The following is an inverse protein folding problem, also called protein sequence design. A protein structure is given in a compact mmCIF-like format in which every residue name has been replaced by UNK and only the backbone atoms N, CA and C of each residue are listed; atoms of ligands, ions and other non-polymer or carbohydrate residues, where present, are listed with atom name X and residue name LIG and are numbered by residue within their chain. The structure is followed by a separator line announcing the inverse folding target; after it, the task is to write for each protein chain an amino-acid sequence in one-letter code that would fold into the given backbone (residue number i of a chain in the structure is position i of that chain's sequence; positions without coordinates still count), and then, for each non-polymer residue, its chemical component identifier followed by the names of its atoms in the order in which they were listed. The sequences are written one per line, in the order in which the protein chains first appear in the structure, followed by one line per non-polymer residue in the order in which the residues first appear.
data_IF_033209121289
#
_entry.id   IF_033209121289
#
_cell.length_a   1.000
_cell.length_b   1.000
_cell.length_c   1.000
_cell.angle_alpha   90.00
_cell.angle_beta   90.00
_cell.angle_gamma   90.00
#
_symmetry.space_group_name_H-M   'P 1'
#
loop_
_entity.id
_entity.type
_entity.pdbx_description
1 polymer ?
#
# COMPACT_ATOMS: atom_id res chain seq x y z
N UNK A 1 -5.72 -0.34 -7.97
CA UNK A 1 -4.67 -0.04 -8.93
C UNK A 1 -3.50 -0.97 -7.80
N UNK A 2 -2.70 -2.11 -8.66
CA UNK A 2 -2.39 -2.84 -7.78
C UNK A 2 -0.84 -2.14 -7.14
N UNK A 3 -1.08 -2.72 -6.28
CA UNK A 3 -0.45 -2.35 -5.23
C UNK A 3 1.35 -2.87 -4.80
N UNK A 4 0.99 -3.78 -5.34
CA UNK A 4 2.72 -5.03 -5.15
C UNK A 4 2.62 -5.79 -6.57
N UNK A 5 4.19 -5.87 -7.19
CA UNK A 5 4.41 -6.37 -8.47
C UNK A 5 4.89 -7.80 -8.02
N UNK A 6 4.71 -8.83 -7.34
CA UNK A 6 5.14 -9.90 -7.36
C UNK A 6 5.04 -11.23 -8.29
N UNK A 7 3.69 -10.71 -9.04
CA UNK A 7 3.37 -12.08 -10.03
C UNK A 7 3.88 -11.83 -11.66
N UNK A 8 4.75 -11.24 -11.50
CA UNK A 8 5.93 -11.03 -12.74
C UNK A 8 6.29 -12.20 -12.93
N UNK A 9 6.18 -13.18 -13.85
CA UNK A 9 6.70 -14.70 -14.41
C UNK A 9 8.28 -14.51 -14.66
N UNK A 10 8.88 -15.45 -14.62
CA UNK A 10 10.79 -15.47 -14.66
C UNK A 10 10.37 -15.42 -16.15
N UNK A 11 11.72 -13.94 -16.36
CA UNK A 11 12.33 -13.95 -17.76
C UNK A 11 13.79 -14.51 -17.84
N UNK A 12 13.08 -15.82 -18.84
CA UNK A 12 14.61 -16.57 -19.13
C UNK A 12 15.35 -15.55 -19.89
N UNK A 13 16.86 -16.23 -19.75
CA UNK A 13 17.90 -15.69 -20.98
C UNK A 13 17.76 -15.98 -22.09
N UNK A 14 17.79 -15.15 -23.22
CA UNK A 14 17.76 -15.25 -24.63
C UNK A 14 18.20 -16.79 -24.89
N UNK A 15 18.94 -17.61 -24.47
CA UNK A 15 19.85 -18.77 -25.07
C UNK A 15 18.37 -19.83 -24.44
N UNK A 16 18.55 -20.28 -23.04
CA UNK A 16 17.36 -20.53 -22.74
C UNK A 16 16.11 -20.46 -23.04
N UNK A 17 15.60 -18.98 -23.23
CA UNK A 17 14.25 -18.97 -23.80
C UNK A 17 13.83 -19.41 -25.25
N UNK A 18 15.04 -19.50 -25.97
CA UNK A 18 15.30 -19.96 -27.71
C UNK A 18 15.04 -21.90 -27.23
N UNK A 19 16.09 -22.37 -26.62
CA UNK A 19 15.98 -24.05 -25.94
C UNK A 19 14.63 -24.19 -25.70
N UNK A 20 13.82 -23.52 -24.98
CA UNK A 20 12.25 -23.88 -24.11
C UNK A 20 11.44 -23.77 -25.21
N UNK A 21 11.70 -22.81 -26.13
CA UNK A 21 10.11 -22.93 -27.47
C UNK A 21 10.80 -23.93 -27.89
N UNK A 22 11.97 -23.90 -28.32
CA UNK A 22 12.14 -24.94 -29.59
C UNK A 22 12.19 -26.13 -28.92
N UNK A 23 12.10 -26.69 -27.85
CA UNK A 23 12.10 -28.16 -27.48
C UNK A 23 10.20 -28.15 -27.56
N UNK A 24 9.66 -27.49 -26.73
CA UNK A 24 8.42 -27.31 -27.05
C UNK A 24 8.15 -27.73 -28.13
N UNK A 25 8.30 -26.73 -29.42
CA UNK A 25 8.53 -27.35 -30.53
C UNK A 25 8.45 -28.94 -31.10
N UNK A 26 9.39 -29.51 -30.35
CA UNK A 26 9.97 -30.94 -30.62
C UNK A 26 9.12 -32.01 -30.36
N UNK A 27 8.76 -31.80 -28.89
CA UNK A 27 7.97 -32.68 -27.82
C UNK A 27 6.44 -32.33 -28.26
N UNK A 28 5.71 -31.41 -28.81
CA UNK A 28 4.24 -31.33 -28.56
C UNK A 28 4.02 -31.31 -29.87
N UNK A 29 4.92 -31.36 -31.13
CA UNK A 29 4.24 -31.03 -32.47
C UNK A 29 5.00 -32.64 -32.96
N UNK A 30 4.40 -33.38 -34.24
CA UNK A 30 4.51 -34.71 -34.73
C UNK A 30 6.18 -34.54 -35.51
N UNK A 31 6.73 -35.59 -35.25
CA UNK A 31 8.29 -35.20 -35.83
C UNK A 31 8.91 -36.07 -37.12
N UNK A 32 8.46 -37.35 -37.07
CA UNK A 32 8.43 -38.09 -38.21
C UNK A 32 7.61 -37.99 -39.75
N UNK A 33 8.01 -37.79 -41.10
CA UNK A 33 7.54 -37.82 -41.85
C UNK A 33 8.76 -38.36 -42.71
N UNK A 34 7.84 -39.06 -43.84
CA UNK A 34 8.45 -39.58 -45.17
C UNK A 34 8.50 -38.81 -46.57
N UNK A 35 9.73 -39.12 -47.33
CA UNK A 35 9.06 -38.44 -48.53
C UNK A 35 7.94 -38.81 -49.69
N UNK A 36 7.75 -40.37 -49.48
CA UNK A 36 6.07 -40.98 -49.78
C UNK A 36 4.89 -40.17 -49.73
N UNK A 37 4.88 -39.41 -48.53
CA UNK A 37 3.56 -38.66 -48.39
C UNK A 37 3.12 -37.75 -48.94
N UNK A 38 1.79 -37.69 -49.36
CA UNK A 38 1.09 -36.67 -50.12
C UNK A 38 1.46 -35.41 -49.73
N UNK A 39 1.89 -34.43 -50.70
CA UNK A 39 2.79 -33.12 -50.55
C UNK A 39 2.12 -31.92 -49.56
N UNK A 40 0.81 -32.58 -49.45
CA UNK A 40 -0.55 -31.56 -48.64
C UNK A 40 -0.23 -31.87 -47.25
N UNK A 41 -0.29 -32.85 -47.32
CA UNK A 41 0.54 -33.09 -45.65
C UNK A 41 1.71 -33.14 -45.15
N UNK A 42 2.62 -32.90 -46.13
CA UNK A 42 4.51 -32.53 -46.18
C UNK A 42 3.99 -30.98 -45.55
N UNK A 43 3.64 -30.13 -46.04
CA UNK A 43 3.03 -28.45 -46.19
C UNK A 43 2.59 -27.93 -45.17
N UNK A 44 1.26 -29.17 -44.71
CA UNK A 44 0.45 -28.92 -43.17
C UNK A 44 1.55 -29.47 -42.01
N UNK A 45 2.78 -30.41 -41.78
CA UNK A 45 3.35 -30.67 -41.33
C UNK A 45 4.40 -29.37 -40.79
N UNK A 46 4.82 -29.18 -41.66
CA UNK A 46 6.03 -27.70 -41.63
C UNK A 46 5.33 -26.70 -41.17
N UNK A 47 4.05 -26.17 -41.55
CA UNK A 47 3.76 -25.00 -41.27
C UNK A 47 3.02 -24.77 -39.82
N UNK A 48 2.18 -26.32 -39.83
CA UNK A 48 1.80 -26.34 -38.30
C UNK A 48 3.90 -26.55 -36.63
N UNK A 49 5.08 -26.32 -37.55
CA UNK A 49 5.82 -26.37 -37.05
C UNK A 49 6.03 -25.04 -36.60
N UNK A 50 5.90 -24.22 -38.05
CA UNK A 50 6.49 -22.75 -37.86
C UNK A 50 5.30 -22.20 -37.03
N UNK A 51 4.53 -22.11 -37.04
CA UNK A 51 2.92 -21.80 -36.36
C UNK A 51 3.29 -21.72 -34.89
N UNK A 52 3.18 -23.01 -34.43
CA UNK A 52 3.26 -23.32 -33.00
C UNK A 52 5.08 -22.61 -32.39
N UNK A 53 6.34 -22.93 -33.12
CA UNK A 53 6.89 -22.02 -32.89
C UNK A 53 6.46 -20.51 -32.37
N UNK A 54 6.32 -20.40 -33.67
CA UNK A 54 5.92 -18.19 -33.72
C UNK A 54 4.66 -18.02 -32.51
N UNK A 55 3.34 -18.38 -32.35
CA UNK A 55 3.00 -18.60 -31.22
C UNK A 55 3.64 -18.85 -29.66
N UNK A 56 4.67 -19.67 -29.85
CA UNK A 56 5.05 -19.97 -28.54
C UNK A 56 6.34 -18.80 -28.15
N UNK A 57 6.76 -18.09 -28.99
CA UNK A 57 7.45 -16.99 -28.63
C UNK A 57 6.62 -15.85 -28.58
N UNK A 58 5.63 -15.74 -28.86
CA UNK A 58 4.59 -14.50 -28.53
C UNK A 58 3.75 -14.28 -27.30
N UNK A 59 3.32 -15.70 -26.89
CA UNK A 59 3.05 -16.17 -25.82
C UNK A 59 3.83 -15.61 -24.79
N UNK A 60 5.11 -16.05 -24.80
CA UNK A 60 6.15 -15.67 -23.95
C UNK A 60 6.55 -14.21 -23.86
N UNK A 61 6.92 -13.54 -25.11
CA UNK A 61 6.79 -11.91 -25.10
C UNK A 61 5.35 -11.30 -24.23
N UNK A 62 4.36 -12.41 -24.18
CA UNK A 62 3.51 -11.38 -24.23
C UNK A 62 3.14 -11.48 -22.05
N UNK A 63 3.26 -12.23 -21.88
CA UNK A 63 3.92 -12.84 -20.61
C UNK A 63 4.41 -11.72 -20.02
N UNK A 64 5.54 -11.26 -20.35
CA UNK A 64 6.51 -10.04 -20.01
C UNK A 64 6.01 -8.27 -20.50
N UNK A 65 5.16 -8.31 -21.55
CA UNK A 65 4.72 -7.35 -21.62
C UNK A 65 3.34 -7.11 -20.71
N UNK A 66 2.86 -7.95 -20.31
CA UNK A 66 1.61 -7.71 -19.59
C UNK A 66 2.05 -7.86 -18.25
N UNK A 67 3.02 -8.63 -17.25
CA UNK A 67 3.24 -8.85 -16.33
C UNK A 67 4.49 -7.68 -15.69
N UNK A 68 4.96 -6.99 -16.54
CA UNK A 68 5.69 -5.44 -15.95
C UNK A 68 4.45 -4.96 -16.14
N UNK A 69 4.48 -3.24 -14.81
CA UNK A 69 4.00 -2.12 -14.94
C UNK A 69 4.17 -1.29 -16.27
N UNK A 70 3.05 -0.90 -16.34
CA UNK A 70 3.63 0.24 -17.47
C UNK A 70 3.70 1.77 -16.39
N UNK A 71 5.26 1.91 -16.41
CA UNK A 71 5.18 3.47 -15.68
C UNK A 71 4.95 4.37 -15.77
N UNK A 72 4.23 4.97 -16.75
CA UNK A 72 3.28 5.95 -17.32
C UNK A 72 1.83 6.11 -16.75
N UNK A 73 1.19 4.79 -16.46
CA UNK A 73 0.16 4.55 -16.18
C UNK A 73 -0.31 4.29 -14.14
N UNK A 74 1.19 4.44 -13.52
CA UNK A 74 1.17 4.06 -12.53
C UNK A 74 0.97 5.58 -11.69
N UNK A 75 0.48 5.67 -10.49
CA UNK A 75 0.71 6.65 -9.23
C UNK A 75 2.09 7.26 -9.46
N UNK A 76 2.42 8.93 -9.51
CA UNK A 76 3.14 9.33 -9.58
C UNK A 76 4.50 9.07 -9.15
N UNK A 77 4.30 8.73 -7.61
CA UNK A 77 5.19 8.19 -6.46
C UNK A 77 6.13 6.82 -7.05
N UNK A 78 4.87 6.23 -7.38
CA UNK A 78 5.75 4.57 -7.94
C UNK A 78 6.03 5.02 -9.30
N UNK A 79 6.31 5.75 -10.16
CA UNK A 79 6.45 6.24 -11.53
C UNK A 79 7.91 7.19 -11.41
N UNK A 80 7.85 8.30 -10.28
CA UNK A 80 8.86 8.78 -9.92
C UNK A 80 10.34 7.81 -9.07
N UNK A 81 9.97 6.99 -8.17
CA UNK A 81 10.82 5.75 -7.99
C UNK A 81 11.16 5.00 -8.31
N UNK A 82 10.14 4.22 -9.57
CA UNK A 82 10.69 3.64 -10.62
C UNK A 82 11.95 4.20 -11.51
N UNK A 83 11.41 5.68 -11.81
CA UNK A 83 12.58 6.31 -12.54
C UNK A 83 13.97 6.35 -12.01
N UNK A 84 14.12 6.99 -10.61
CA UNK A 84 15.17 6.23 -9.98
C UNK A 84 16.05 4.88 -9.58
N UNK A 85 14.94 4.04 -9.72
CA UNK A 85 15.26 2.87 -9.09
C UNK A 85 16.24 1.92 -10.47
N UNK A 86 15.22 2.41 -11.86
CA UNK A 86 15.71 1.73 -12.85
C UNK A 86 15.83 2.33 -13.81
N UNK A 87 15.61 3.86 -14.27
CA UNK A 87 16.39 4.51 -15.10
C UNK A 87 14.88 4.86 -16.16
N UNK A 88 14.06 5.25 -16.31
CA UNK A 88 12.65 4.88 -17.26
C UNK A 88 13.05 4.71 -18.72
N UNK A 89 14.16 5.51 -18.90
CA UNK A 89 14.56 5.33 -20.35
C UNK A 89 14.81 4.02 -20.88
N UNK A 90 15.91 3.33 -20.07
CA UNK A 90 16.33 1.99 -20.33
C UNK A 90 15.02 1.13 -20.26
N UNK A 91 14.04 1.25 -19.03
CA UNK A 91 12.90 0.05 -18.98
C UNK A 91 12.03 0.31 -20.05
N UNK A 92 11.87 1.34 -20.41
CA UNK A 92 11.02 1.93 -21.76
C UNK A 92 11.56 1.12 -23.40
N UNK A 93 12.88 1.78 -23.36
CA UNK A 93 13.23 1.15 -24.54
C UNK A 93 13.42 -0.86 -24.79
N UNK A 94 13.50 -1.35 -23.46
CA UNK A 94 14.07 -2.76 -23.02
C UNK A 94 12.44 -3.57 -23.15
N UNK A 95 11.37 -2.66 -23.17
CA UNK A 95 9.82 -3.27 -23.05
C UNK A 95 9.27 -3.14 -24.42
N UNK A 96 10.06 -1.91 -25.55
CA UNK A 96 9.98 -1.53 -26.46
C UNK A 96 10.45 -2.56 -27.78
N UNK A 97 11.96 -3.13 -27.52
CA UNK A 97 12.39 -3.63 -27.96
C UNK A 97 11.90 -5.38 -28.11
N UNK A 98 11.11 -5.10 -26.75
CA UNK A 98 10.33 -6.57 -26.73
C UNK A 98 8.81 -6.62 -27.68
N UNK A 99 8.11 -5.48 -27.59
CA UNK A 99 7.16 -5.62 -28.05
C UNK A 99 7.17 -5.19 -30.01
N UNK A 100 8.75 -5.16 -30.25
CA UNK A 100 8.72 -4.48 -31.90
C UNK A 100 9.44 -6.07 -32.19
N UNK A 101 9.72 -7.02 -31.36
CA UNK A 101 10.35 -8.37 -31.67
C UNK A 101 9.62 -9.62 -31.92
N UNK A 102 8.05 -8.92 -31.01
CA UNK A 102 7.18 -10.41 -31.08
C UNK A 102 6.50 -9.78 -32.52
N UNK A 103 6.05 -8.38 -32.50
CA UNK A 103 5.85 -8.45 -33.99
C UNK A 103 6.36 -8.38 -34.97
N UNK A 104 7.91 -8.66 -34.84
CA UNK A 104 8.45 -9.42 -35.90
C UNK A 104 8.81 -10.75 -35.99
N UNK A 105 8.75 -11.37 -35.07
CA UNK A 105 8.14 -13.25 -35.13
C UNK A 105 6.86 -13.30 -35.84
N UNK A 106 6.06 -12.46 -35.72
CA UNK A 106 4.40 -12.48 -35.86
C UNK A 106 4.48 -12.85 -37.60
N UNK A 107 5.80 -11.67 -38.22
CA UNK A 107 5.85 -11.25 -39.71
C UNK A 107 6.25 -12.38 -40.31
N UNK A 108 7.18 -12.89 -39.27
CA UNK A 108 8.39 -14.00 -39.89
C UNK A 108 7.15 -14.93 -40.06
N UNK A 109 6.65 -15.76 -39.03
CA UNK A 109 5.43 -17.04 -38.84
C UNK A 109 4.59 -16.37 -40.14
N UNK A 110 4.09 -15.58 -40.25
CA UNK A 110 2.91 -15.50 -41.18
C UNK A 110 3.87 -15.51 -42.40
N UNK A 111 4.64 -14.57 -43.04
CA UNK A 111 5.21 -14.86 -44.39
C UNK A 111 5.63 -16.35 -45.13
N UNK A 112 6.73 -17.11 -44.19
CA UNK A 112 7.09 -18.25 -44.46
C UNK A 112 5.99 -19.45 -44.34
N UNK A 113 4.65 -19.26 -43.21
CA UNK A 113 3.56 -20.21 -43.75
C UNK A 113 3.26 -20.12 -44.88
N UNK A 114 3.09 -18.34 -45.35
CA UNK A 114 2.46 -18.51 -46.72
C UNK A 114 3.24 -19.00 -48.11
N UNK A 115 4.81 -18.45 -48.09
CA UNK A 115 5.85 -19.50 -48.52
C UNK A 115 5.71 -21.03 -48.94
N UNK A 116 5.38 -21.18 -47.61
CA UNK A 116 5.15 -23.06 -47.52
C UNK A 116 4.18 -23.46 -48.49
N UNK A 117 2.89 -23.28 -48.59
CA UNK A 117 1.81 -23.38 -49.72
C UNK A 117 2.00 -23.72 -50.62
N UNK A 118 3.45 -23.15 -51.49
CA UNK A 118 4.18 -23.45 -53.03
C UNK A 118 5.37 -24.34 -52.22
N UNK A 119 5.36 -25.00 -51.38
CA UNK A 119 6.31 -26.09 -51.83
C UNK A 119 6.45 -27.31 -52.29
N UNK A 120 6.90 -27.51 -53.06
CA UNK A 120 7.03 -28.83 -54.34
C UNK A 120 7.40 -29.90 -53.96
N UNK A 121 8.70 -29.89 -52.68
CA UNK A 121 9.75 -30.92 -52.20
C UNK A 121 9.58 -30.76 -50.61
N UNK A 122 9.89 -32.19 -50.02
CA UNK A 122 10.67 -32.41 -48.71
C UNK A 122 11.68 -31.59 -48.48
N UNK A 123 12.21 -31.61 -49.25
CA UNK A 123 13.56 -31.11 -49.28
C UNK A 123 13.47 -29.11 -49.18
N UNK A 124 12.60 -29.09 -50.03
CA UNK A 124 12.46 -27.32 -50.14
C UNK A 124 11.88 -27.04 -48.69
N UNK A 125 10.76 -27.74 -48.06
CA UNK A 125 9.97 -27.66 -47.22
C UNK A 125 10.32 -27.47 -46.16
N UNK A 126 12.00 -28.47 -45.56
CA UNK A 126 12.44 -28.62 -44.89
C UNK A 126 13.46 -27.09 -44.71
N UNK A 127 14.36 -26.75 -45.74
CA UNK A 127 14.98 -25.78 -46.04
C UNK A 127 13.69 -24.26 -45.29
N UNK A 128 13.04 -24.01 -45.97
CA UNK A 128 11.84 -23.06 -45.70
C UNK A 128 12.02 -22.74 -44.07
N UNK A 129 10.98 -24.34 -43.13
CA UNK A 129 10.95 -24.62 -41.57
C UNK A 129 12.46 -24.13 -40.95
N UNK A 130 13.47 -24.54 -41.85
CA UNK A 130 14.94 -24.01 -40.50
C UNK A 130 15.27 -22.46 -40.86
N UNK A 131 14.92 -21.99 -42.32
CA UNK A 131 15.46 -20.44 -42.68
C UNK A 131 14.35 -19.85 -41.28
N UNK A 132 13.17 -20.48 -41.31
CA UNK A 132 12.10 -19.43 -40.33
C UNK A 132 12.48 -19.34 -38.55
N UNK A 133 12.40 -20.64 -38.62
CA UNK A 133 12.70 -20.81 -37.10
C UNK A 133 14.49 -20.23 -36.87
N UNK A 134 15.06 -20.38 -37.95
CA UNK A 134 16.57 -19.52 -38.03
C UNK A 134 16.10 -18.13 -37.74
N UNK A 135 15.52 -17.37 -38.29
CA UNK A 135 15.11 -15.90 -38.56
C UNK A 135 14.93 -15.40 -37.04
N UNK A 136 13.68 -16.34 -36.78
CA UNK A 136 12.55 -16.18 -34.95
C UNK A 136 14.18 -16.28 -34.32
N UNK A 137 15.28 -17.43 -34.10
CA UNK A 137 16.17 -17.24 -33.23
C UNK A 137 17.25 -15.98 -33.30
N UNK A 138 17.08 -15.76 -33.91
CA UNK A 138 18.09 -14.89 -34.47
C UNK A 138 17.25 -12.91 -34.18
N UNK A 139 16.22 -13.20 -33.64
CA UNK A 139 15.41 -11.75 -33.97
C UNK A 139 15.80 -12.27 -31.69
N UNK A 140 15.43 -13.06 -31.23
CA UNK A 140 15.61 -13.64 -30.28
C UNK A 140 16.91 -13.44 -29.52
N UNK A 141 18.26 -13.57 -30.19
CA UNK A 141 19.40 -13.69 -29.65
C UNK A 141 20.19 -12.00 -28.95
N UNK A 142 19.03 -11.71 -30.42
CA UNK A 142 19.52 -9.58 -30.53
C UNK A 142 18.88 -9.04 -29.48
N UNK A 143 17.76 -9.74 -28.66
CA UNK A 143 17.60 -9.08 -26.83
C UNK A 143 18.17 -9.80 -25.74
N UNK A 144 19.22 -10.64 -25.94
CA UNK A 144 20.17 -10.74 -24.81
C UNK A 144 20.10 -10.15 -23.89
N UNK A 145 20.87 -8.42 -24.15
CA UNK A 145 20.98 -7.39 -22.96
C UNK A 145 19.56 -7.02 -22.14
N UNK A 146 18.20 -6.66 -23.21
CA UNK A 146 17.39 -6.29 -22.25
C UNK A 146 16.39 -7.49 -21.78
N UNK A 147 16.91 -8.86 -21.58
CA UNK A 147 16.21 -9.85 -21.08
C UNK A 147 16.78 -10.20 -19.96
N UNK A 148 18.19 -9.68 -19.97
CA UNK A 148 19.09 -9.89 -18.62
C UNK A 148 18.66 -9.19 -18.09
N UNK A 149 18.38 -7.54 -18.23
CA UNK A 149 17.97 -6.73 -17.52
C UNK A 149 16.86 -6.66 -17.17
N UNK A 150 15.70 -7.18 -17.91
CA UNK A 150 14.63 -7.08 -17.06
C UNK A 150 14.40 -7.86 -15.97
N UNK A 151 15.35 -9.08 -16.41
CA UNK A 151 15.02 -10.25 -15.47
C UNK A 151 15.95 -9.73 -13.65
N UNK A 152 16.75 -9.01 -13.97
CA UNK A 152 17.23 -7.96 -12.52
C UNK A 152 16.51 -6.99 -12.23
N UNK A 153 15.50 -6.54 -12.97
CA UNK A 153 14.64 -5.31 -12.46
C UNK A 153 12.94 -6.60 -11.96
N UNK A 154 13.01 -7.18 -12.74
CA UNK A 154 11.53 -8.00 -11.63
C UNK A 154 12.25 -8.64 -10.53
N UNK A 155 13.58 -9.22 -10.41
CA UNK A 155 13.91 -9.80 -9.07
C UNK A 155 13.65 -8.61 -7.87
N UNK A 156 14.27 -7.29 -8.73
CA UNK A 156 14.25 -5.94 -7.61
C UNK A 156 13.06 -5.45 -7.43
N UNK A 157 12.16 -5.46 -7.88
CA UNK A 157 10.58 -4.85 -8.01
C UNK A 157 9.63 -5.67 -7.22
N UNK A 158 9.81 -7.05 -7.22
CA UNK A 158 8.99 -8.45 -6.43
C UNK A 158 9.49 -7.90 -4.82
N UNK A 159 10.77 -7.37 -4.77
CA UNK A 159 11.04 -7.04 -3.21
C UNK A 159 10.72 -5.69 -2.79
N UNK A 160 9.74 -4.67 -3.49
CA UNK A 160 10.08 -3.30 -2.94
C UNK A 160 8.65 -3.38 -2.15
N UNK A 161 8.49 -3.14 -1.17
CA UNK A 161 7.26 -3.24 -0.08
C UNK A 161 5.81 -1.84 -0.69
N UNK A 162 4.80 -2.86 -0.62
CA UNK A 162 3.92 -2.35 -0.80
C UNK A 162 3.35 -0.94 0.32
N UNK A 163 3.41 0.20 -0.35
CA UNK A 163 3.00 1.28 -0.53
C UNK A 163 1.86 1.68 -1.05
N UNK A 164 0.72 1.80 -0.31
CA UNK A 164 -0.26 2.69 -0.86
C UNK A 164 -0.49 4.71 -0.39
N UNK A 165 0.00 5.57 -1.29
CA UNK A 165 -0.06 6.74 -1.30
C UNK A 165 -0.95 7.35 -0.98
N UNK A 166 -1.96 6.63 -0.95
CA UNK A 166 -3.43 7.06 -0.32
C UNK A 166 -4.09 7.12 1.10
N UNK A 167 -3.11 6.11 1.81
CA UNK A 167 -3.78 5.40 3.10
C UNK A 167 -2.72 6.41 3.82
N UNK A 168 -3.38 6.43 5.19
CA UNK A 168 -2.70 7.03 6.91
C UNK A 168 -1.13 6.53 6.54
N UNK A 169 -0.53 7.73 6.38
CA UNK A 169 1.25 7.00 6.42
C UNK A 169 1.65 8.58 7.14
N UNK A 170 2.57 7.95 7.83
CA UNK A 170 3.64 8.65 8.84
C UNK A 170 5.09 8.47 8.16
N UNK A 171 5.59 9.72 7.83
CA UNK A 171 7.03 9.52 6.95
C UNK A 171 8.25 9.78 8.16
N UNK A 172 8.92 8.97 8.00
CA UNK A 172 9.82 9.56 9.28
C UNK A 172 11.54 9.74 8.24
N UNK A 173 12.31 10.71 8.59
CA UNK A 173 12.70 11.87 7.93
C UNK A 173 13.71 12.67 8.90
N UNK A 174 15.16 12.66 8.64
CA UNK A 174 15.81 13.51 9.21
C UNK A 174 17.38 12.79 8.55
N UNK A 175 18.75 13.35 9.45
CA UNK A 175 19.86 12.76 8.97
C UNK A 175 19.99 11.04 8.90
N UNK A 176 21.18 10.93 8.82
CA UNK A 176 21.91 9.50 9.06
C UNK A 176 22.11 9.44 10.89
N UNK A 177 21.88 7.67 11.07
CA UNK A 177 22.74 7.65 12.35
C UNK A 177 21.37 8.41 13.61
N UNK A 178 20.53 9.33 12.92
CA UNK A 178 19.39 10.26 14.43
C UNK A 178 18.76 9.35 15.29
N UNK A 179 18.62 7.87 14.67
CA UNK A 179 17.90 7.17 15.16
C UNK A 179 16.10 6.52 14.49
N UNK A 180 15.90 7.20 13.30
CA UNK A 180 14.92 6.63 12.38
C UNK A 180 14.47 5.30 12.60
N UNK A 181 15.22 4.68 11.91
CA UNK A 181 15.28 3.01 12.12
C UNK A 181 14.75 2.47 13.51
N UNK A 182 15.33 2.66 14.42
CA UNK A 182 15.11 2.58 15.97
C UNK A 182 13.98 3.22 16.19
N UNK A 183 13.44 4.12 15.97
CA UNK A 183 11.81 4.77 16.13
C UNK A 183 10.89 3.44 15.34
N UNK A 184 11.41 3.09 14.36
CA UNK A 184 10.08 2.16 13.32
C UNK A 184 9.77 0.93 14.32
N UNK A 185 11.25 0.44 14.46
CA UNK A 185 11.52 -1.08 14.98
C UNK A 185 10.37 -0.76 16.74
N UNK A 186 10.88 0.84 16.85
CA UNK A 186 9.95 0.43 18.50
C UNK A 186 8.39 0.77 18.18
N UNK A 187 7.91 1.18 17.20
CA UNK A 187 6.57 1.69 16.79
C UNK A 187 5.77 0.45 16.30
N UNK A 188 6.56 0.03 15.44
CA UNK A 188 5.99 -1.64 14.37
C UNK A 188 6.68 -2.43 15.08
N UNK A 189 6.22 -3.81 14.39
CA UNK A 189 6.92 -5.20 14.37
C UNK A 189 8.07 -5.31 12.80
N UNK A 190 8.54 -4.60 12.16
CA UNK A 190 9.28 -4.65 11.26
C UNK A 190 10.86 -4.43 11.67
N UNK A 191 10.88 -5.78 11.76
CA UNK A 191 12.48 -5.99 10.83
C UNK A 191 13.26 -5.14 10.45
N UNK A 192 13.60 -4.36 10.81
CA UNK A 192 14.75 -3.13 10.14
C UNK A 192 16.00 -3.33 11.03
N UNK A 193 17.07 -3.60 9.93
CA UNK A 193 18.35 -3.41 10.86
C UNK A 193 18.61 -2.24 10.88
N UNK A 194 19.25 -1.89 12.42
CA UNK A 194 19.91 -0.74 12.59
C UNK A 194 21.43 -0.94 13.40
N UNK A 195 22.26 -0.03 12.48
CA UNK A 195 23.90 -0.15 12.40
C UNK A 195 24.10 0.75 13.25
N UNK A 196 25.21 1.42 13.20
CA UNK A 196 25.84 2.42 13.95
C UNK A 196 26.28 3.21 12.57
N UNK A 197 26.65 3.02 11.34
CA UNK A 197 27.34 3.34 10.07
C UNK A 197 26.27 4.04 9.54
N UNK A 198 26.01 5.15 8.91
CA UNK A 198 25.54 5.94 7.93
C UNK A 198 25.26 4.66 6.92
N UNK A 199 24.00 5.77 6.27
CA UNK A 199 23.44 4.53 4.68
C UNK A 199 23.04 2.48 5.07
N UNK A 200 22.80 2.95 6.00
CA UNK A 200 22.31 1.25 6.59
C UNK A 200 20.99 0.98 5.92
N UNK A 201 20.23 1.87 5.60
CA UNK A 201 18.67 2.15 4.62
C UNK A 201 18.99 2.42 3.41
N UNK A 202 19.17 1.54 2.58
CA UNK A 202 19.55 2.03 1.14
C UNK A 202 17.81 1.97 0.26
N UNK A 203 16.86 1.77 0.89
CA UNK A 203 15.94 1.88 0.46
C UNK A 203 14.84 1.86 1.75
N UNK A 204 13.47 2.59 0.79
CA UNK A 204 12.33 2.76 2.05
C UNK A 204 12.02 1.85 2.78
N UNK A 205 11.55 1.35 3.71
CA UNK A 205 11.18 0.11 4.43
C UNK A 205 9.64 0.60 5.22
N UNK A 206 9.09 -0.34 5.17
CA UNK A 206 7.38 0.05 5.87
C UNK A 206 6.77 -0.84 6.84
N UNK A 207 6.73 0.00 7.71
CA UNK A 207 5.76 -0.70 9.01
C UNK A 207 4.74 -0.30 9.32
N UNK A 208 3.98 -1.11 9.76
CA UNK A 208 2.50 -0.96 10.19
C UNK A 208 1.94 -1.03 11.28
N UNK A 209 1.18 0.04 11.99
CA UNK A 209 0.40 -0.34 13.36
C UNK A 209 -1.16 0.31 13.47
N UNK A 210 -1.39 -0.28 14.49
CA UNK A 210 -2.96 0.29 14.63
C UNK A 210 -3.34 0.61 15.32
N UNK A 211 -4.15 2.07 15.55
CA UNK A 211 -4.03 3.23 16.11
C UNK A 211 -6.03 3.53 15.86
N UNK A 212 -6.21 3.83 17.06
CA UNK A 212 -8.17 3.91 16.88
C UNK A 212 -8.87 3.25 16.30
N UNK A 213 -8.22 1.78 16.18
CA UNK A 213 -9.66 0.55 15.17
C UNK A 213 -8.78 1.07 14.04
N UNK A 214 -8.01 1.69 13.38
CA UNK A 214 -7.40 2.09 12.06
C UNK A 214 -6.00 1.73 11.69
N UNK A 215 -5.87 1.21 10.78
CA UNK A 215 -4.71 0.93 10.11
C UNK A 215 -3.47 2.17 9.50
N UNK A 216 -2.33 2.28 10.44
CA UNK A 216 -1.39 3.34 9.74
C UNK A 216 0.26 2.67 9.10
N UNK A 217 0.43 3.25 7.77
CA UNK A 217 1.74 2.97 7.58
C UNK A 217 2.98 3.77 7.88
N UNK A 218 3.55 3.17 8.97
CA UNK A 218 4.97 4.22 8.95
C UNK A 218 6.06 3.72 7.76
N UNK A 219 6.63 4.94 7.38
CA UNK A 219 7.72 4.31 6.18
C UNK A 219 8.91 5.02 6.89
N UNK A 220 9.69 4.84 7.14
CA UNK A 220 11.22 5.43 7.33
C UNK A 220 12.17 5.38 5.86
N UNK A 221 12.61 6.63 5.71
CA UNK A 221 12.99 6.90 4.91
C UNK A 221 14.99 6.87 4.97
N UNK A 222 15.85 6.78 4.15
CA UNK A 222 17.38 7.14 3.71
C UNK A 222 17.45 8.25 4.09
N UNK A 223 18.53 8.26 5.15
CA UNK A 223 18.95 9.86 5.48
C UNK A 223 19.11 10.51 4.58
N UNK A 224 18.28 12.04 4.67
CA UNK A 224 18.56 12.74 3.46
C UNK A 224 19.92 13.63 4.00
N UNK A 225 20.63 14.23 2.93
CA UNK A 225 21.92 14.82 3.21
C UNK A 225 21.32 16.57 2.59
N UNK A 226 22.07 17.61 3.38
CA UNK A 226 21.98 18.86 2.85
C UNK A 226 22.92 18.84 1.67
N UNK A 227 22.65 18.89 0.40
CA UNK A 227 23.18 19.12 -0.80
C UNK A 227 21.95 19.58 -1.86
N UNK A 228 22.41 20.32 -3.37
CA UNK A 228 21.78 20.88 -4.13
C UNK A 228 20.69 19.45 -4.82
N UNK A 229 19.52 19.48 -5.22
CA UNK A 229 18.96 18.33 -5.04
C UNK A 229 19.48 17.87 -6.71
N UNK A 230 20.30 18.49 -7.41
CA UNK A 230 21.37 17.99 -8.66
C UNK A 230 21.74 17.30 -8.91
N UNK A 231 23.01 17.65 -7.23
CA UNK A 231 23.76 16.31 -6.88
C UNK A 231 23.28 14.86 -6.21
N UNK A 232 21.99 15.32 -5.81
CA UNK A 232 21.72 13.95 -4.97
C UNK A 232 21.86 12.48 -5.78
N UNK A 233 22.17 11.86 -4.59
CA UNK A 233 22.41 10.41 -5.02
C UNK A 233 21.01 9.58 -5.04
N UNK A 234 20.36 8.34 -5.99
CA UNK A 234 19.75 7.83 -6.09
C UNK A 234 19.13 7.73 -4.92
N UNK A 235 19.57 6.82 -3.88
CA UNK A 235 19.06 6.48 -2.42
C UNK A 235 18.34 8.14 -1.77
N UNK A 236 18.84 8.92 -1.93
CA UNK A 236 18.76 10.48 -1.16
C UNK A 236 17.04 11.02 -2.36
N UNK A 237 16.78 10.78 -3.23
CA UNK A 237 16.16 10.86 -4.04
C UNK A 237 15.07 10.22 -3.88
N UNK A 238 14.87 9.20 -3.51
CA UNK A 238 14.04 8.18 -2.68
C UNK A 238 13.09 8.94 -1.49
N UNK A 239 13.63 9.13 -0.79
CA UNK A 239 13.44 10.18 0.38
C UNK A 239 12.68 11.65 0.17
N UNK A 240 12.76 12.04 -1.35
CA UNK A 240 12.31 13.44 -1.37
C UNK A 240 11.01 12.97 -2.25
N UNK A 241 11.06 11.91 -3.18
CA UNK A 241 10.07 11.70 -4.00
C UNK A 241 8.57 10.73 -2.94
N UNK A 242 9.27 10.48 -1.58
CA UNK A 242 8.10 10.03 -0.52
C UNK A 242 7.75 10.97 0.37
N UNK A 243 9.09 11.68 0.04
CA UNK A 243 8.14 13.21 1.21
C UNK A 243 7.17 14.16 0.12
N UNK A 244 7.81 14.49 -1.29
CA UNK A 244 6.54 15.24 -1.94
C UNK A 244 5.29 14.38 -2.60
N UNK A 245 5.21 13.20 -3.05
CA UNK A 245 4.31 12.61 -3.28
C UNK A 245 3.29 11.91 -2.21
N UNK A 246 3.93 11.25 -1.26
CA UNK A 246 2.74 10.90 -0.15
C UNK A 246 1.68 11.80 0.96
N UNK A 247 1.10 11.45 0.77
CA UNK A 247 0.14 12.32 2.06
C UNK A 247 0.06 11.93 3.24
N UNK A 248 1.09 12.57 4.18
CA UNK A 248 1.80 12.08 5.28
C UNK A 248 1.77 12.93 6.09
N UNK A 249 1.95 12.41 7.49
CA UNK A 249 2.54 13.19 8.78
C UNK A 249 3.95 12.72 7.94
N UNK A 250 5.23 14.02 8.61
CA UNK A 250 6.01 14.30 8.43
C UNK A 250 6.70 14.01 9.79
N UNK A 251 7.70 13.11 10.27
CA UNK A 251 8.20 13.39 11.32
C UNK A 251 9.46 13.72 10.98
N UNK A 252 9.90 14.55 11.38
CA UNK A 252 11.64 15.59 11.71
C UNK A 252 12.33 14.93 12.10
N UNK A 253 13.39 13.95 12.61
CA UNK A 253 14.07 13.42 13.65
C UNK A 253 15.30 14.27 13.71
N UNK A 254 15.62 14.97 14.88
CA UNK A 254 17.07 15.46 15.21
C UNK A 254 17.66 15.11 16.14
N UNK A 255 18.67 14.85 16.33
CA UNK A 255 19.24 14.29 17.62
C UNK A 255 20.17 15.66 18.00
N UNK A 256 20.09 16.39 19.31
CA UNK A 256 21.26 17.19 20.05
C UNK A 256 22.51 16.94 20.25
N UNK A 257 22.64 15.58 20.39
CA UNK A 257 23.84 14.75 20.82
C UNK A 257 25.24 14.94 19.88
N UNK A 258 25.08 14.73 19.08
CA UNK A 258 25.75 15.02 18.12
C UNK A 258 26.37 13.86 17.42
N UNK A 259 26.17 12.85 18.64
CA UNK A 259 26.34 11.47 17.88
C UNK A 259 26.00 11.09 16.66
N UNK A 260 25.04 11.52 15.94
CA UNK A 260 25.21 10.78 14.72
C UNK A 260 26.29 12.09 13.42
N UNK A 261 27.41 12.44 13.97
CA UNK A 261 28.24 12.54 13.13
C UNK A 261 28.04 14.18 12.33
N UNK A 262 26.76 15.32 12.84
CA UNK A 262 26.28 16.12 11.82
C UNK A 262 26.06 17.19 13.79
N UNK A 263 26.21 18.28 13.13
CA UNK A 263 26.10 19.30 14.32
C UNK A 263 24.54 19.81 13.54
N UNK A 264 24.07 20.69 15.33
CA UNK A 264 22.76 21.04 15.14
C UNK A 264 22.82 22.34 14.09
N UNK A 265 23.39 22.80 14.01
CA UNK A 265 23.25 23.84 12.48
C UNK A 265 22.99 23.25 11.28
N UNK A 266 23.86 21.82 11.32
CA UNK A 266 23.55 21.32 9.83
C UNK A 266 22.00 21.05 9.84
N UNK A 267 21.67 20.45 10.86
CA UNK A 267 20.47 19.38 10.98
C UNK A 267 19.14 20.46 11.09
N UNK A 268 19.02 21.92 11.15
CA UNK A 268 18.14 23.02 11.52
C UNK A 268 18.22 23.70 10.03
N UNK A 269 19.79 23.29 9.46
CA UNK A 269 20.01 23.92 7.80
C UNK A 269 19.19 23.24 6.76
N UNK A 270 19.52 21.78 7.21
CA UNK A 270 18.60 21.00 6.72
C UNK A 270 16.70 20.87 6.59
N UNK A 271 16.55 21.24 8.07
CA UNK A 271 14.83 21.68 7.50
C UNK A 271 14.43 23.02 7.02
N UNK A 272 14.73 23.78 6.99
CA UNK A 272 14.95 24.98 6.81
C UNK A 272 14.86 24.48 4.58
N UNK A 273 15.43 23.93 4.67
CA UNK A 273 16.06 23.64 2.73
C UNK A 273 14.93 22.89 2.09
N UNK A 274 14.73 21.71 3.18
CA UNK A 274 13.49 20.82 2.91
C UNK A 274 11.66 21.63 2.83
N UNK A 275 11.67 22.65 4.20
CA UNK A 275 10.60 23.39 4.27
C UNK A 275 9.43 23.52 2.91
N UNK A 276 10.06 24.09 1.88
CA UNK A 276 8.79 24.17 0.84
C UNK A 276 8.46 22.47 0.62
N UNK A 277 9.07 21.72 0.85
CA UNK A 277 8.32 20.39 0.49
C UNK A 277 6.93 19.72 1.80
N UNK A 278 7.17 20.72 2.74
CA UNK A 278 6.44 20.41 3.34
C UNK A 278 4.62 21.14 3.55
N UNK A 279 4.78 21.78 2.32
CA UNK A 279 3.64 22.61 1.93
C UNK A 279 2.30 21.82 1.75
N UNK A 280 1.33 21.92 2.73
CA UNK A 280 -0.05 20.95 2.55
C UNK A 280 0.29 19.64 3.48
N UNK A 281 1.19 19.86 4.28
CA UNK A 281 1.56 18.81 5.26
C UNK A 281 1.67 18.95 6.64
N UNK A 282 1.47 17.89 7.68
CA UNK A 282 1.40 17.93 8.74
C UNK A 282 3.21 18.00 8.89
N UNK A 283 3.86 18.76 9.74
CA UNK A 283 4.98 18.46 10.20
C UNK A 283 5.06 18.32 11.89
N UNK A 284 5.71 17.30 12.41
CA UNK A 284 6.29 17.18 13.59
C UNK A 284 7.94 17.04 14.01
N UNK A 285 8.65 17.70 14.57
CA UNK A 285 10.25 17.79 15.13
C UNK A 285 10.36 16.69 16.18
N UNK A 286 10.57 15.86 16.07
CA UNK A 286 11.32 14.83 17.33
C UNK A 286 12.42 15.10 17.43
N UNK A 287 13.03 15.17 18.71
CA UNK A 287 14.21 15.43 19.08
C UNK A 287 14.74 13.75 19.85
N UNK A 288 15.45 13.22 19.65
CA UNK A 288 15.81 12.04 19.73
C UNK A 288 17.08 11.99 20.96
N UNK A 289 16.85 11.11 21.09
CA UNK A 289 18.34 10.51 22.18
C UNK A 289 18.23 11.66 23.51
N UNK A 290 17.23 12.20 24.21
CA UNK A 290 16.74 12.79 24.99
C UNK A 290 17.60 11.80 26.44
N UNK A 291 17.93 10.67 26.26
CA UNK A 291 18.60 10.31 27.44
C UNK A 291 20.09 10.83 27.46
N UNK A 292 20.62 11.11 26.90
CA UNK A 292 21.97 11.80 26.85
C UNK A 292 21.98 13.16 27.33
N UNK A 293 21.46 14.05 26.26
CA UNK A 293 21.12 15.58 26.40
C UNK A 293 19.71 15.58 26.24
N UNK A 294 19.26 16.54 26.96
CA UNK A 294 17.66 17.30 27.14
C UNK A 294 17.75 18.27 26.80
N UNK A 295 16.48 18.89 26.02
CA UNK A 295 16.31 20.46 25.36
C UNK A 295 17.25 21.61 26.67
N UNK A 296 16.91 21.16 28.00
CA UNK A 296 17.21 22.07 28.91
C UNK A 296 18.31 22.69 29.00
N UNK A 297 19.16 21.49 29.13
CA UNK A 297 20.96 21.40 29.23
C UNK A 297 21.50 22.35 27.85
N UNK A 298 21.06 22.49 26.80
CA UNK A 298 21.43 23.29 25.74
C UNK A 298 21.85 24.26 26.10
N UNK A 299 23.04 24.92 25.36
CA UNK A 299 23.54 26.57 25.19
C UNK A 299 22.47 27.36 24.42
N UNK A 300 23.31 28.30 24.96
CA UNK A 300 21.68 29.38 24.66
C UNK A 300 21.45 29.95 23.36
N UNK A 301 22.70 29.97 21.97
CA UNK A 301 23.05 29.68 20.81
C UNK A 301 21.99 28.85 20.04
N UNK A 302 22.11 27.51 20.56
CA UNK A 302 21.95 26.14 20.52
C UNK A 302 20.34 26.38 20.27
N UNK A 303 19.47 26.66 21.74
CA UNK A 303 18.65 27.06 22.13
C UNK A 303 17.99 27.77 21.05
N UNK A 304 18.34 28.60 20.76
CA UNK A 304 17.92 29.39 19.59
C UNK A 304 17.73 29.58 18.11
N UNK A 305 18.82 28.59 17.76
CA UNK A 305 18.26 27.71 16.64
C UNK A 305 17.15 26.76 16.43
N UNK A 306 16.63 25.88 17.76
CA UNK A 306 15.41 25.21 17.77
C UNK A 306 14.31 25.96 17.86
N UNK A 307 14.39 27.51 18.14
CA UNK A 307 13.35 28.15 18.30
C UNK A 307 13.18 28.49 16.66
N UNK A 308 13.99 28.76 15.86
CA UNK A 308 14.03 29.24 14.55
C UNK A 308 12.79 27.71 13.58
N UNK A 309 13.19 26.43 13.95
CA UNK A 309 12.38 25.61 13.68
C UNK A 309 10.38 25.92 14.87
N UNK A 310 10.33 26.55 15.39
CA UNK A 310 9.00 26.40 16.06
C UNK A 310 8.71 27.54 15.81
N UNK A 311 9.12 28.55 15.08
CA UNK A 311 8.46 29.63 14.34
C UNK A 311 8.33 29.79 12.73
N UNK A 312 8.68 28.23 12.02
CA UNK A 312 7.27 27.66 11.33
C UNK A 312 6.31 26.98 11.62
N UNK A 313 5.26 27.64 10.73
CA UNK A 313 3.54 27.95 11.45
C UNK A 313 3.37 26.09 11.24
N UNK A 314 2.70 25.59 12.40
CA UNK A 314 1.80 24.16 12.32
C UNK A 314 3.30 23.41 12.70
N UNK A 315 4.52 23.76 13.21
CA UNK A 315 5.42 22.87 13.72
C UNK A 315 5.06 22.61 15.10
N UNK A 316 5.56 21.06 15.56
CA UNK A 316 5.26 20.95 16.97
C UNK A 316 6.16 20.04 17.39
N UNK A 317 7.68 20.36 18.39
CA UNK A 317 8.26 19.71 19.03
C UNK A 317 7.77 19.00 19.87
N UNK A 318 8.41 17.61 19.84
CA UNK A 318 8.80 16.59 21.09
C UNK A 318 9.95 16.09 21.19
N UNK A 319 9.83 15.92 22.52
CA UNK A 319 11.23 15.09 23.20
C UNK A 319 10.93 13.27 22.89
N UNK A 320 11.56 12.81 22.52
CA UNK A 320 11.56 11.06 22.51
C UNK A 320 12.64 10.29 22.77
N UNK A 321 12.98 9.57 23.36
CA UNK A 321 14.17 8.17 23.68
C UNK A 321 13.86 6.63 22.87
N UNK A 322 14.13 6.38 22.08
CA UNK A 322 14.16 5.34 21.82
C UNK A 322 14.62 4.27 22.59
N UNK A 323 15.62 4.42 23.02
CA UNK A 323 16.77 3.10 23.76
C UNK A 323 16.22 3.00 25.19
N UNK A 324 15.06 4.07 25.85
CA UNK A 324 14.65 4.07 26.83
C UNK A 324 12.77 3.78 26.96
N UNK A 325 12.75 4.12 25.29
CA UNK A 325 11.09 3.85 25.10
C UNK A 325 10.35 4.59 25.83
N UNK A 326 10.89 6.01 25.82
CA UNK A 326 10.29 6.96 26.85
C UNK A 326 9.60 7.79 25.74
N UNK A 327 8.70 8.03 26.11
CA UNK A 327 7.69 8.88 24.93
C UNK A 327 7.46 8.23 23.15
N UNK A 328 8.12 7.51 22.85
CA UNK A 328 7.97 6.83 21.58
C UNK A 328 6.39 6.87 21.17
N UNK A 329 5.45 6.37 22.11
CA UNK A 329 4.19 6.45 22.10
C UNK A 329 3.55 7.36 21.96
N UNK A 330 3.67 8.47 22.44
CA UNK A 330 3.19 10.04 22.52
C UNK A 330 3.32 10.42 21.47
N UNK A 331 4.27 10.34 20.59
CA UNK A 331 4.98 10.97 19.88
C UNK A 331 4.00 10.43 18.70
N UNK A 332 3.94 9.04 18.65
CA UNK A 332 3.40 8.34 17.53
C UNK A 332 1.79 9.22 17.62
N UNK A 333 1.09 8.51 18.87
CA UNK A 333 -0.36 9.16 18.70
C UNK A 333 -0.27 10.45 18.46
N UNK A 334 0.43 11.44 19.15
CA UNK A 334 -0.27 12.95 18.36
C UNK A 334 0.04 12.90 16.77
N UNK A 335 1.32 12.28 16.57
CA UNK A 335 1.57 12.18 15.29
C UNK A 335 0.03 11.84 14.34
N UNK A 336 -0.34 11.05 14.44
CA UNK A 336 -2.14 10.19 14.31
C UNK A 336 -2.62 11.05 14.44
N UNK A 337 -3.11 11.78 15.23
CA UNK A 337 -4.50 12.54 15.49
C UNK A 337 -3.90 13.96 14.97
N UNK A 338 -3.12 14.55 14.67
CA UNK A 338 -2.76 15.80 13.98
C UNK A 338 -3.19 15.21 12.05
N UNK A 339 -2.61 13.88 11.59
CA UNK A 339 -3.09 13.51 10.91
C UNK A 339 -4.08 13.41 10.60
N UNK A 340 -5.28 12.17 11.40
CA UNK A 340 -6.63 12.57 11.31
C UNK A 340 -7.26 13.73 11.46
N UNK A 341 -6.88 14.85 11.90
CA UNK A 341 -8.08 16.22 11.76
C UNK A 341 -7.39 16.55 10.83
N UNK A 342 -6.66 16.78 9.94
CA UNK A 342 -6.62 17.44 8.65
C UNK A 342 -6.98 16.50 7.51
N UNK A 343 -6.90 14.89 7.80
CA UNK A 343 -7.92 14.23 7.03
C UNK A 343 -9.65 14.39 7.34
N UNK A 344 -9.85 14.60 8.37
CA UNK A 344 -11.49 15.07 8.36
C UNK A 344 -11.62 16.02 7.88
N UNK A 345 -10.90 17.31 8.35
CA UNK A 345 -11.14 18.50 7.66
C UNK A 345 -11.09 18.23 5.93
N UNK A 346 -10.30 17.74 5.28
CA UNK A 346 -10.50 17.53 3.71
C UNK A 346 -11.66 16.43 3.29
N UNK A 347 -11.93 15.98 4.01
CA UNK A 347 -13.13 15.07 4.42
C UNK A 347 -14.57 16.27 3.89
N UNK A 348 -14.56 16.75 5.08
CA UNK A 348 -15.72 18.05 5.16
C UNK A 348 -15.95 18.98 3.68
N UNK A 349 -14.92 18.89 3.80
CA UNK A 349 -14.85 19.68 1.93
C UNK A 349 -15.79 18.97 1.10
N UNK A 350 -15.48 17.22 1.36
CA UNK A 350 -17.18 16.95 0.03
C UNK A 350 -17.88 16.42 0.73
N UNK A 351 -18.74 17.06 1.07
CA UNK A 351 -20.26 17.45 0.95
C UNK A 351 -21.14 15.62 0.70
N UNK A 352 -20.93 15.12 -0.40
CA UNK A 352 -21.62 13.84 -1.03
C UNK A 352 -21.03 12.66 -0.46
N UNK A 353 -19.82 12.87 -0.29
CA UNK A 353 -19.39 11.62 0.89
C UNK A 353 -19.86 11.59 2.28
N UNK A 354 -20.09 12.53 2.67
CA UNK A 354 -20.21 12.58 4.50
C UNK A 354 -21.71 12.47 4.11
N UNK A 355 -22.68 12.95 3.77
CA UNK A 355 -24.08 13.06 3.45
C UNK A 355 -24.33 11.24 3.67
N UNK A 356 -23.44 10.33 2.49
CA UNK A 356 -23.98 8.93 2.94
C UNK A 356 -23.53 8.22 4.03
N UNK A 357 -22.73 8.37 4.70
CA UNK A 357 -21.98 8.15 5.89
C UNK A 357 -22.69 8.45 7.40
N UNK A 358 -23.38 9.81 6.85
CA UNK A 358 -24.14 10.40 8.31
C UNK A 358 -25.04 9.33 8.75
N UNK A 359 -26.03 9.05 8.09
CA UNK A 359 -26.43 7.27 8.66
C UNK A 359 -25.83 6.53 9.32
N UNK A 360 -24.76 6.16 9.57
CA UNK A 360 -24.19 5.09 10.06
C UNK A 360 -23.25 6.24 11.72
N UNK A 361 -23.29 7.12 11.69
CA UNK A 361 -22.88 8.21 12.58
C UNK A 361 -24.16 8.45 13.51
N UNK A 362 -24.85 8.61 12.93
CA UNK A 362 -26.08 9.23 13.61
C UNK A 362 -26.40 8.02 14.53
N UNK A 363 -26.42 7.84 15.63
CA UNK A 363 -27.04 6.87 16.39
C UNK A 363 -28.94 7.64 16.34
N UNK A 364 -29.66 7.08 16.40
CA UNK A 364 -31.19 7.38 16.26
C UNK A 364 -30.93 7.84 17.90
N UNK A 365 -31.82 8.93 17.97
CA UNK A 365 -32.18 9.60 19.71
C UNK A 365 -33.23 8.19 20.20
N UNK A 366 -32.00 7.63 21.57
CA UNK A 366 -33.05 7.03 22.41
C UNK A 366 -34.35 7.09 22.12
N UNK A 367 -35.49 6.00 21.65
CA UNK A 367 -37.00 6.50 21.76
C UNK A 367 -37.35 6.91 22.80
N UNK A 368 -37.26 7.83 23.32
CA UNK A 368 -38.18 8.89 24.41
C UNK A 368 -39.16 7.77 24.61
N UNK A 369 -39.33 6.86 25.13
CA UNK A 369 -40.29 6.40 25.78
C UNK A 369 -41.46 6.82 25.82
N UNK A 370 -42.45 6.90 25.01
CA UNK A 370 -43.57 7.97 24.40
C UNK A 370 -43.96 7.09 25.79
N UNK A 371 -44.44 8.05 26.68
CA UNK A 371 -45.56 7.97 27.95
C UNK A 371 -46.49 7.30 26.93
N UNK A 372 -47.25 6.03 27.13
CA UNK A 372 -48.27 5.25 26.11
C UNK A 372 -48.53 5.94 28.12
N UNK A 373 -49.23 6.89 27.30
CA UNK A 373 -50.27 7.43 28.65
C UNK A 373 -51.83 6.76 28.70
N UNK A 374 -51.57 5.94 29.53
CA UNK A 374 -52.54 4.52 30.04
C UNK A 374 -53.92 5.69 29.91
N UNK A 375 -53.66 5.55 28.67
CA UNK A 375 -55.54 5.94 28.48
C UNK A 375 -55.53 5.45 27.19
N UNK A 376 -54.83 4.60 26.56
CA UNK A 376 -55.10 3.41 25.22
C UNK A 376 -55.37 2.38 26.51
N UNK A 377 -54.63 2.06 27.62
CA UNK A 377 -55.19 0.96 28.26
C UNK A 377 -56.52 0.91 29.53
N UNK A 378 -56.78 2.21 29.48
CA UNK A 378 -58.00 2.55 30.49
C UNK A 378 -58.98 2.57 29.60
N UNK A 379 -59.08 2.79 27.99
CA UNK A 379 -60.37 2.47 27.30
C UNK A 379 -61.29 0.93 27.28
N UNK A 380 -60.25 -0.03 27.33
CA UNK A 380 -60.37 -1.19 27.06
C UNK A 380 -60.83 -2.18 28.21
N UNK A 381 -61.13 -2.04 29.47
CA UNK A 381 -61.46 -2.89 29.96
C UNK A 381 -62.74 -2.49 30.82
N UNK A 382 -64.30 -2.75 30.12
CA UNK A 382 -65.67 -2.71 30.86
C UNK A 382 -65.79 -3.89 31.68
N UNK A 383 -65.96 -3.21 32.46
CA UNK A 383 -66.56 -4.05 34.13
C UNK A 383 -65.30 -5.02 35.06
N UNK A 384 -65.06 -3.92 35.80
CA UNK A 384 -64.63 -4.70 37.32
C UNK A 384 -64.95 -3.64 38.52
N UNK A 385 -65.94 -4.21 39.01
CA UNK A 385 -66.97 -3.55 40.07
C UNK A 385 -65.72 -2.88 41.52
N UNK A 386 -64.46 -3.28 41.35
CA UNK A 386 -63.87 -3.41 42.89
C UNK A 386 -62.97 -1.58 42.65
N UNK A 387 -63.15 -0.56 41.85
CA UNK A 387 -62.79 0.29 41.53
C UNK A 387 -63.36 1.75 41.40
N UNK A 388 -63.95 1.71 42.42
CA UNK A 388 -65.11 3.02 43.07
C UNK A 388 -64.78 3.27 44.38
N UNK A 389 -63.92 2.87 44.88
CA UNK A 389 -63.85 2.76 46.32
C UNK A 389 -62.00 3.68 46.96
N UNK A 390 -61.24 3.76 45.82
CA UNK A 390 -60.19 4.78 46.09
C UNK A 390 -60.23 5.81 44.85
N UNK A 391 -60.80 6.58 44.56
CA UNK A 391 -60.69 7.61 43.54
C UNK A 391 -61.03 9.46 44.49
N UNK A 392 -61.12 8.94 45.64
CA UNK A 392 -61.38 10.16 46.22
C UNK A 392 -60.05 10.72 47.01
N UNK A 393 -58.99 10.01 47.56
CA UNK A 393 -57.92 10.70 47.98
C UNK A 393 -56.55 10.59 46.62
N UNK A 394 -57.12 11.33 45.50
CA UNK A 394 -56.11 11.82 44.69
C UNK A 394 -56.09 13.44 44.01
N UNK A 395 -57.09 14.17 44.53
CA UNK A 395 -57.22 15.50 44.33
C UNK A 395 -56.64 15.98 44.83
N UNK A 396 -55.67 16.42 45.94
CA UNK A 396 -54.85 17.23 46.79
C UNK A 396 -53.34 16.68 47.00
N UNK A 397 -52.68 17.09 45.79
CA UNK A 397 -51.44 17.73 45.98
C UNK A 397 -51.04 17.81 45.00
N UNK A 398 -50.68 19.22 44.40
CA UNK A 398 -49.93 19.81 43.65
C UNK A 398 -48.18 19.51 44.49
N UNK A 399 -47.67 19.92 42.76
CA UNK A 399 -46.58 20.42 43.12
C UNK A 399 -44.72 19.63 43.21
N UNK A 400 -43.72 19.44 42.47
CA UNK A 400 -42.28 19.36 42.43
C UNK A 400 -41.76 18.12 42.56
N UNK A 401 -40.91 17.67 41.76
CA UNK A 401 -39.39 17.64 40.80
C UNK A 401 -38.83 17.28 42.91
N UNK A 402 -39.03 16.11 43.03
CA UNK A 402 -38.28 15.43 43.87
C UNK A 402 -37.98 13.99 44.23
N UNK A 403 -38.84 13.47 43.15
CA UNK A 403 -39.40 11.63 44.06
C UNK A 403 -39.26 10.47 43.00
N UNK A 404 -37.87 11.13 41.93
CA UNK A 404 -37.72 9.82 41.40
C UNK A 404 -36.55 8.94 41.53
N UNK A 405 -35.96 9.10 42.68
CA UNK A 405 -34.35 8.28 42.90
C UNK A 405 -34.91 7.34 43.90
N UNK A 406 -35.94 7.03 44.01
CA UNK A 406 -36.67 5.87 45.19
C UNK A 406 -37.32 4.57 44.41
N UNK A 407 -37.26 4.59 42.86
CA UNK A 407 -38.45 4.13 42.67
C UNK A 407 -37.77 3.06 41.28
N UNK A 408 -36.21 3.12 40.98
CA UNK A 408 -36.01 2.43 40.07
C UNK A 408 -35.08 0.94 40.50
N UNK A 409 -34.87 0.62 41.91
CA UNK A 409 -34.49 -0.14 42.56
C UNK A 409 -35.72 -1.51 42.56
N UNK A 410 -36.95 -0.94 42.84
CA UNK A 410 -38.03 -2.14 42.87
C UNK A 410 -37.85 -2.58 41.31
N UNK A 411 -38.32 -2.14 39.95
CA UNK A 411 -38.51 -2.67 38.80
C UNK A 411 -36.64 -3.63 38.26
N UNK A 412 -36.16 -3.45 38.95
CA UNK A 412 -34.47 -4.20 38.42
C UNK A 412 -35.24 -5.49 39.38
N UNK A 413 -35.65 -5.88 40.17
CA UNK A 413 -35.80 -7.15 41.06
C UNK A 413 -37.09 -7.70 40.35
N UNK A 414 -37.82 -7.38 39.65
CA UNK A 414 -38.69 -7.81 38.69
C UNK A 414 -38.41 -8.32 37.57
N UNK A 415 -37.68 -7.59 36.96
CA UNK A 415 -37.18 -8.12 35.46
C UNK A 415 -36.45 -9.16 35.27
N UNK A 416 -35.57 -9.68 36.91
CA UNK A 416 -34.46 -10.36 36.46
C UNK A 416 -35.48 -11.48 37.17
N UNK A 417 -36.86 -11.52 37.76
CA UNK A 417 -37.44 -13.39 37.52
C UNK A 417 -38.02 -13.22 36.45
N UNK A 418 -38.29 -12.38 35.87
CA UNK A 418 -38.92 -12.66 34.48
C UNK A 418 -37.62 -13.65 33.32
N UNK A 419 -36.44 -13.11 33.60
CA UNK A 419 -35.43 -13.39 32.58
C UNK A 419 -35.08 -15.24 33.03
N UNK A 420 -35.04 -15.13 34.20
CA UNK A 420 -34.59 -16.67 34.15
C UNK A 420 -35.87 -17.94 34.33
N UNK A 421 -37.26 -17.30 33.50
CA UNK A 421 -38.24 -18.61 33.35
C UNK A 421 -37.96 -18.58 31.92
N UNK A 422 -37.44 -17.87 30.94
CA UNK A 422 -37.71 -17.95 29.51
C UNK A 422 -36.42 -18.86 28.84
N UNK A 423 -35.36 -19.47 29.61
CA UNK A 423 -34.47 -20.13 29.22
C UNK A 423 -34.46 -21.40 29.83
N UNK A 424 -35.81 -22.03 30.09
CA UNK A 424 -36.18 -23.04 30.25
C UNK A 424 -37.07 -23.91 29.51
N UNK A 425 -37.18 -23.18 27.84
CA UNK A 425 -38.12 -23.72 27.07
C UNK A 425 -37.36 -23.33 25.25
N UNK A 426 -36.04 -23.35 25.57
CA UNK A 426 -35.12 -23.32 24.14
C UNK A 426 -34.38 -24.43 23.64
N UNK A 427 -34.69 -25.57 23.44
CA UNK A 427 -33.90 -26.81 23.47
C UNK A 427 -34.97 -28.24 22.81
N UNK A 428 -35.09 -27.69 21.56
CA UNK A 428 -35.84 -28.62 20.14
C UNK A 428 -36.30 -27.70 18.90
N UNK A 429 -35.97 -28.42 18.01
CA UNK A 429 -35.86 -27.94 16.63
C UNK A 429 -34.62 -26.97 16.11
N UNK A 430 -33.85 -28.18 15.35
CA UNK A 430 -33.51 -27.48 14.09
C UNK A 430 -32.62 -28.49 13.83
N UNK A 431 -33.42 -29.58 13.24
CA UNK A 431 -32.69 -30.60 11.98
C UNK A 431 -34.25 -30.66 10.80
N UNK A 432 -33.18 -29.67 9.52
CA UNK A 432 -33.82 -30.19 8.26
C UNK A 432 -33.75 -29.00 7.69
N UNK A 433 -32.72 -28.27 6.93
CA UNK A 433 -32.96 -28.49 5.63
C UNK A 433 -31.53 -28.10 4.74
#
# INVERSE_FOLDING_TARGET
MQLSWKDIPTVAPANDLLDIVLNRTQRKTPTVIRPGFKITRIRAFYMRKVKYTGEGFVEKFEDILKGFPNINDVHPFHRDLMDTLYEKNHYKISLAAISRAKSLVEQVARDYVRLLKFGQSLFQCKQLKRAALGRMATIVKKLKDPLAYLEQVRQHIGRLPSIDPNTRTLLICGYPNVGKSSFLRCITKSDVDVQPYAFTTKSLYVGHFDYKYLRFQAIDTPGILDRPTEEMNNIEMQSIYAIAHLRSCVLYFMDLSEQCGFTIEAQVKLFHSIKPLFANKSVMVVINKTDIIRPEDLDEERAQLLETVKEVPGVEIMTSSCQLDENVMEVRNKACEKLLASRIENKLKSQSRINNVLNKISCPKSWTVRTFTISWILKSLPNCKLWKKKKKNWKTKGSTTRTMKKKSTTVSKHLKWMISRTKLHGSEIDKRR
#
